data_IF_138887356166
#
_entry.id   IF_138887356166
#
_cell.length_a   1.000
_cell.length_b   1.000
_cell.length_c   1.000
_cell.angle_alpha   90.00
_cell.angle_beta   90.00
_cell.angle_gamma   90.00
#
_symmetry.space_group_name_H-M   'P 1'
#
loop_
_entity.id
_entity.type
_entity.pdbx_description
1 polymer ?
#
# COMPACT_ATOMS: atom_id res chain seq x y z
N UNK A 1 -14.90 7.34 -27.69
CA UNK A 1 -13.56 6.32 -27.52
C UNK A 1 -12.77 6.23 -28.93
N UNK A 2 -11.86 6.68 -28.66
CA UNK A 2 -10.94 7.01 -30.20
C UNK A 2 -10.34 5.76 -30.66
N UNK A 3 -10.91 5.53 -31.61
CA UNK A 3 -10.29 4.73 -33.05
C UNK A 3 -8.95 4.30 -33.09
N UNK A 4 -8.01 5.80 -33.18
CA UNK A 4 -6.60 5.71 -33.33
C UNK A 4 -5.77 5.14 -31.85
N UNK A 5 -7.04 5.91 -31.11
CA UNK A 5 -6.20 5.27 -29.54
C UNK A 5 -6.46 4.02 -28.97
N UNK A 6 -7.10 3.10 -29.77
CA UNK A 6 -8.01 1.52 -29.15
C UNK A 6 -6.74 1.03 -30.27
N UNK A 7 -5.95 -0.09 -29.46
CA UNK A 7 -5.55 -1.31 -29.62
C UNK A 7 -6.13 -2.63 -28.92
N UNK A 8 -5.51 -3.73 -29.16
CA UNK A 8 -6.21 -4.83 -28.41
C UNK A 8 -4.96 -6.12 -29.13
N UNK A 9 -5.39 -6.77 -28.21
CA UNK A 9 -4.21 -8.14 -27.23
C UNK A 9 -5.29 -8.93 -27.46
N UNK A 10 -4.22 -10.50 -27.70
CA UNK A 10 -5.59 -11.51 -28.67
C UNK A 10 -4.51 -12.30 -27.95
N UNK A 11 -5.08 -13.36 -26.81
CA UNK A 11 -5.00 -14.67 -25.97
C UNK A 11 -5.62 -15.31 -26.49
N UNK A 12 -4.55 -16.76 -27.54
CA UNK A 12 -5.46 -17.84 -28.63
C UNK A 12 -4.44 -18.44 -29.04
N UNK A 13 -3.96 -19.47 -28.88
CA UNK A 13 -3.19 -20.46 -29.53
C UNK A 13 -3.23 -20.49 -31.01
N UNK A 14 -4.27 -19.63 -31.67
CA UNK A 14 -4.66 -19.61 -33.37
C UNK A 14 -3.76 -18.88 -34.31
N UNK A 15 -3.24 -19.86 -34.83
CA UNK A 15 -1.85 -19.83 -35.90
C UNK A 15 -2.32 -19.01 -36.79
N UNK A 16 -3.60 -18.51 -37.27
CA UNK A 16 -4.46 -17.60 -37.95
C UNK A 16 -4.58 -16.20 -37.47
N UNK A 17 -3.98 -15.44 -38.40
CA UNK A 17 -4.19 -14.10 -37.91
C UNK A 17 -5.86 -13.49 -37.62
N UNK A 18 -6.53 -13.21 -36.71
CA UNK A 18 -7.71 -12.58 -36.45
C UNK A 18 -7.48 -11.07 -36.47
N UNK A 19 -8.58 -10.20 -37.34
CA UNK A 19 -8.25 -9.15 -37.44
C UNK A 19 -9.76 -8.73 -36.55
N UNK A 20 -9.64 -7.79 -36.03
CA UNK A 20 -10.87 -7.12 -35.38
C UNK A 20 -11.11 -5.81 -35.85
N UNK A 21 -11.99 -5.83 -36.31
CA UNK A 21 -12.70 -4.52 -36.73
C UNK A 21 -13.90 -3.60 -36.07
N UNK A 22 -13.67 -2.39 -36.22
CA UNK A 22 -14.44 -0.91 -35.08
C UNK A 22 -14.98 0.14 -36.26
N UNK A 23 -16.10 0.13 -36.42
CA UNK A 23 -16.46 0.83 -37.83
C UNK A 23 -15.86 0.94 -38.63
N UNK A 24 -15.82 -0.37 -39.62
CA UNK A 24 -15.16 -0.66 -40.84
C UNK A 24 -13.61 -0.17 -40.78
N UNK A 25 -12.57 -0.25 -39.53
CA UNK A 25 -11.85 0.58 -39.12
C UNK A 25 -11.26 -0.91 -38.69
N UNK A 26 -9.83 -1.49 -38.99
CA UNK A 26 -8.96 -2.20 -37.98
C UNK A 26 -8.27 -1.77 -37.68
N UNK A 27 -8.86 -2.24 -36.25
CA UNK A 27 -8.16 -2.05 -35.08
C UNK A 27 -6.55 -2.71 -34.94
N UNK A 28 -5.07 -1.96 -34.42
CA UNK A 28 -4.14 -2.41 -34.19
C UNK A 28 -3.86 -3.56 -33.52
N UNK A 29 -3.82 -4.64 -33.67
CA UNK A 29 -3.05 -5.40 -32.67
C UNK A 29 -2.02 -5.08 -32.01
N UNK A 30 -1.64 -5.70 -31.00
CA UNK A 30 -0.01 -5.44 -30.23
C UNK A 30 0.17 -6.34 -29.34
N UNK A 31 1.36 -6.96 -29.34
CA UNK A 31 1.83 -8.20 -28.46
C UNK A 31 1.99 -7.41 -26.49
N UNK A 32 2.02 -6.50 -26.44
CA UNK A 32 1.36 -5.47 -25.17
C UNK A 32 0.79 -4.48 -24.79
N UNK A 33 -0.02 -4.46 -24.08
CA UNK A 33 -0.64 -3.30 -23.61
C UNK A 33 -0.73 -3.22 -22.14
N UNK A 34 -0.80 -1.45 -21.97
CA UNK A 34 -0.19 -0.65 -20.58
C UNK A 34 -1.70 -0.60 -19.90
N UNK A 35 -2.25 -0.82 -18.86
CA UNK A 35 -3.72 -0.93 -17.85
C UNK A 35 -3.31 -0.47 -16.72
N UNK A 36 -3.84 0.37 -16.15
CA UNK A 36 -3.88 0.94 -15.20
C UNK A 36 -2.46 0.41 -14.23
N UNK A 37 -0.93 0.93 -15.37
CA UNK A 37 0.05 0.87 -15.07
C UNK A 37 0.74 -0.51 -14.94
N UNK A 38 0.38 -1.22 -15.55
CA UNK A 38 0.63 -2.76 -15.82
C UNK A 38 0.79 -3.36 -17.01
N UNK A 39 2.26 -3.35 -17.62
CA UNK A 39 1.55 -4.66 -18.79
C UNK A 39 1.33 -5.32 -18.98
N UNK A 40 0.31 -6.00 -19.85
CA UNK A 40 -0.08 -7.45 -20.24
C UNK A 40 0.92 -7.53 -21.51
N UNK A 41 1.51 -9.15 -21.24
CA UNK A 41 1.96 -9.05 -22.70
C UNK A 41 1.10 -10.50 -23.63
N UNK A 42 1.26 -10.63 -24.56
CA UNK A 42 0.30 -11.91 -25.36
C UNK A 42 1.19 -13.08 -24.68
N UNK A 43 1.82 -13.57 -24.13
CA UNK A 43 2.29 -14.69 -23.52
C UNK A 43 1.57 -14.94 -21.96
N UNK A 44 1.25 -13.99 -21.28
CA UNK A 44 1.23 -13.71 -19.41
C UNK A 44 2.08 -14.21 -18.96
N UNK A 45 3.38 -13.67 -19.52
CA UNK A 45 4.91 -14.25 -18.50
C UNK A 45 5.28 -12.94 -17.86
N UNK A 46 4.64 -11.64 -18.56
CA UNK A 46 5.01 -10.42 -17.37
C UNK A 46 6.52 -9.81 -17.75
N UNK A 47 6.23 -10.19 -18.81
CA UNK A 47 8.59 -10.09 -19.48
C UNK A 47 8.65 -8.57 -19.72
N UNK A 48 7.01 -7.79 -20.12
CA UNK A 48 7.29 -6.67 -20.76
C UNK A 48 7.31 -5.56 -19.28
N UNK A 49 5.95 -6.31 -18.59
CA UNK A 49 6.25 -5.54 -17.15
C UNK A 49 7.42 -5.31 -16.43
N UNK A 50 7.99 -6.57 -16.16
CA UNK A 50 9.51 -6.33 -15.77
C UNK A 50 10.19 -5.61 -15.87
N UNK A 51 10.40 -5.67 -17.29
CA UNK A 51 11.38 -4.75 -18.40
C UNK A 51 11.04 -3.89 -18.12
N UNK A 52 9.58 -2.67 -17.72
CA UNK A 52 9.79 -1.90 -17.70
C UNK A 52 9.73 -1.23 -16.01
N UNK A 53 9.65 -2.28 -14.91
CA UNK A 53 9.91 -2.62 -13.11
C UNK A 53 11.29 -1.74 -13.56
N UNK A 54 12.37 -3.10 -14.44
CA UNK A 54 13.55 -2.84 -14.17
C UNK A 54 14.36 -1.43 -14.35
N UNK A 55 13.47 -0.70 -16.10
CA UNK A 55 14.26 0.69 -16.53
C UNK A 55 13.95 1.48 -14.79
N UNK A 56 12.88 1.41 -14.33
CA UNK A 56 12.20 2.23 -13.28
C UNK A 56 13.07 2.34 -12.08
N UNK A 57 13.30 1.23 -11.55
CA UNK A 57 14.18 0.40 -10.50
C UNK A 57 15.76 1.11 -10.83
N UNK A 58 16.52 0.89 -11.77
CA UNK A 58 17.47 1.84 -12.22
C UNK A 58 17.75 2.96 -11.83
N UNK A 59 16.53 3.94 -12.84
CA UNK A 59 16.27 4.98 -12.13
C UNK A 59 16.05 6.08 -11.63
N UNK A 60 15.30 4.80 -10.08
CA UNK A 60 15.44 5.42 -8.61
C UNK A 60 16.65 4.49 -7.91
N UNK A 61 17.22 3.96 -8.54
CA UNK A 61 18.37 3.57 -7.69
C UNK A 61 20.34 4.80 -8.10
N UNK A 62 19.75 5.28 -9.00
CA UNK A 62 21.03 6.58 -9.45
C UNK A 62 20.07 7.66 -8.73
N UNK A 63 19.09 7.86 -8.47
CA UNK A 63 18.32 9.14 -7.99
C UNK A 63 19.08 8.88 -6.26
N UNK A 64 18.60 8.00 -5.88
CA UNK A 64 19.39 7.56 -4.32
C UNK A 64 20.70 7.59 -4.05
N UNK A 65 21.66 6.93 -5.66
CA UNK A 65 23.03 7.05 -5.45
C UNK A 65 22.94 8.84 -5.43
N UNK A 66 22.43 9.74 -6.49
CA UNK A 66 22.54 10.98 -6.13
C UNK A 66 22.83 11.79 -5.02
N UNK A 67 21.08 11.62 -4.06
CA UNK A 67 21.41 11.94 -2.76
C UNK A 67 22.32 11.87 -1.65
N UNK A 68 22.75 10.41 -2.05
CA UNK A 68 23.73 9.43 -0.62
C UNK A 68 24.39 8.96 -1.13
N UNK A 69 26.24 9.49 -0.31
CA UNK A 69 27.01 8.48 -0.75
C UNK A 69 27.42 7.50 0.09
N UNK A 70 28.42 6.97 -0.01
CA UNK A 70 28.66 5.32 1.02
C UNK A 70 29.05 6.34 1.92
N UNK A 71 29.85 7.44 2.28
CA UNK A 71 30.45 7.81 2.69
C UNK A 71 30.09 9.62 3.68
N UNK A 72 28.90 9.73 2.89
CA UNK A 72 28.54 11.09 3.07
C UNK A 72 27.00 10.68 2.99
N UNK A 73 26.37 12.12 3.33
CA UNK A 73 24.91 12.52 2.93
C UNK A 73 23.78 11.29 4.09
N UNK A 74 22.52 10.69 3.74
CA UNK A 74 21.48 10.05 4.91
C UNK A 74 22.24 9.05 5.17
N UNK A 75 21.78 8.79 6.53
CA UNK A 75 21.79 7.91 7.66
C UNK A 75 21.14 6.57 6.83
N UNK A 76 21.93 5.89 7.19
CA UNK A 76 21.42 4.00 6.55
C UNK A 76 19.84 4.03 6.95
N UNK A 77 19.23 4.60 8.27
CA UNK A 77 17.75 4.78 8.76
C UNK A 77 16.96 5.43 7.79
N UNK A 78 17.41 6.23 7.08
CA UNK A 78 16.78 7.57 6.77
C UNK A 78 16.21 6.38 4.89
N UNK A 79 18.01 6.10 4.40
CA UNK A 79 17.76 5.11 3.17
C UNK A 79 16.67 4.16 2.91
N UNK A 80 16.60 3.64 4.74
CA UNK A 80 16.00 2.08 4.54
C UNK A 80 14.40 2.86 4.25
N UNK A 81 13.94 3.80 5.09
CA UNK A 81 13.08 4.58 5.35
C UNK A 81 12.32 4.25 3.76
N UNK A 82 12.93 5.18 2.67
CA UNK A 82 13.03 5.83 1.69
C UNK A 82 12.57 4.40 0.78
N UNK A 83 13.76 3.50 0.93
CA UNK A 83 13.45 2.26 -0.24
C UNK A 83 12.36 1.68 0.30
N UNK A 84 11.93 1.47 1.07
CA UNK A 84 10.50 0.96 2.01
C UNK A 84 9.31 1.32 1.53
N UNK A 85 9.10 3.00 1.77
CA UNK A 85 8.12 3.21 1.69
C UNK A 85 7.81 4.03 0.06
N UNK A 86 8.97 4.00 -0.67
CA UNK A 86 8.63 4.96 -1.87
C UNK A 86 9.29 3.73 -3.18
N UNK A 87 10.50 3.05 -2.95
CA UNK A 87 11.02 2.17 -4.26
C UNK A 87 10.25 1.13 -4.13
N UNK A 88 9.77 0.18 -2.74
CA UNK A 88 9.16 -1.27 -2.63
C UNK A 88 7.74 -1.13 -2.96
N UNK A 89 7.32 -0.09 -2.80
CA UNK A 89 5.81 0.61 -3.09
C UNK A 89 5.55 0.44 -4.49
N UNK A 90 6.26 1.38 -4.92
CA UNK A 90 6.34 1.52 -6.09
C UNK A 90 6.42 0.53 -7.17
N UNK A 91 7.23 -0.19 -6.73
CA UNK A 91 7.70 -1.62 -7.58
C UNK A 91 6.32 -2.62 -7.04
N UNK A 92 5.95 -2.88 -6.46
CA UNK A 92 4.95 -3.55 -5.94
C UNK A 92 3.40 -3.23 -6.71
N UNK A 93 3.08 -2.02 -7.10
CA UNK A 93 2.54 -2.06 -7.70
C UNK A 93 2.07 -3.05 -8.74
N UNK A 94 0.45 -3.31 -8.65
CA UNK A 94 -0.34 -4.80 -9.43
C UNK A 94 0.58 -5.73 -8.85
N UNK A 95 0.94 -5.85 -7.92
CA UNK A 95 1.90 -7.14 -7.44
C UNK A 95 0.50 -8.69 -7.71
N UNK A 96 -0.43 -7.93 -7.30
CA UNK A 96 -1.66 -8.99 -7.40
C UNK A 96 -2.03 -9.78 -8.99
N UNK A 97 -1.45 -9.14 -9.84
CA UNK A 97 -1.84 -9.27 -10.49
C UNK A 97 -0.61 -10.45 -11.24
N UNK A 98 0.46 -9.83 -10.95
CA UNK A 98 1.58 -10.52 -11.67
C UNK A 98 2.55 -10.84 -10.91
N UNK A 99 2.15 -10.81 -9.38
CA UNK A 99 3.50 -12.06 -8.79
C UNK A 99 2.36 -12.38 -7.50
N UNK A 100 1.61 -12.93 -7.64
CA UNK A 100 0.92 -13.78 -6.85
C UNK A 100 1.77 -15.51 -6.72
N UNK A 101 2.17 -16.02 -7.67
CA UNK A 101 3.05 -17.27 -7.40
C UNK A 101 4.36 -16.70 -7.98
N UNK A 102 5.27 -16.59 -7.95
CA UNK A 102 6.35 -15.77 -8.58
C UNK A 102 7.26 -17.14 -8.53
N UNK A 103 7.40 -17.20 -10.19
CA UNK A 103 8.96 -18.12 -10.46
C UNK A 103 9.58 -18.20 -9.95
N UNK A 104 10.71 -19.60 -10.33
CA UNK A 104 12.17 -19.23 -9.21
C UNK A 104 13.26 -17.94 -10.41
N UNK A 105 12.69 -17.47 -11.50
CA UNK A 105 13.26 -17.31 -12.60
C UNK A 105 12.74 -15.64 -12.31
N UNK A 106 11.56 -15.57 -12.13
CA UNK A 106 11.32 -14.08 -11.34
C UNK A 106 11.41 -13.63 -10.14
N UNK A 107 11.70 -14.81 -9.04
CA UNK A 107 12.33 -14.48 -8.00
C UNK A 107 13.61 -13.97 -7.97
N UNK A 108 14.63 -14.44 -9.25
CA UNK A 108 16.45 -14.21 -9.36
C UNK A 108 16.30 -12.53 -10.04
N UNK A 109 14.93 -12.41 -10.83
CA UNK A 109 14.87 -10.96 -11.32
C UNK A 109 14.79 -10.28 -10.72
N UNK A 110 13.84 -10.57 -9.76
CA UNK A 110 13.31 -9.49 -8.37
C UNK A 110 14.76 -9.41 -7.52
N UNK A 111 15.60 -10.22 -7.04
CA UNK A 111 16.95 -10.16 -6.42
C UNK A 111 17.39 -8.95 -7.59
N UNK A 112 17.80 -9.53 -8.33
CA UNK A 112 18.61 -8.44 -9.34
C UNK A 112 18.89 -7.21 -9.22
N UNK A 113 16.96 -6.81 -9.20
CA UNK A 113 16.45 -5.47 -9.22
C UNK A 113 17.29 -5.19 -7.67
N UNK A 114 16.41 -5.50 -7.11
CA UNK A 114 17.13 -5.50 -5.55
C UNK A 114 18.26 -5.12 -5.18
N UNK A 115 19.27 -6.00 -5.47
CA UNK A 115 20.42 -6.22 -4.76
C UNK A 115 21.09 -4.69 -5.21
N UNK A 116 20.89 -3.83 -6.03
CA UNK A 116 21.78 -2.40 -6.39
C UNK A 116 21.05 -1.62 -5.47
N UNK A 117 19.66 -1.72 -5.19
CA UNK A 117 19.32 -0.74 -3.05
C UNK A 117 20.10 -1.34 -2.41
N UNK A 118 20.21 -2.78 -2.39
CA UNK A 118 20.27 -2.78 -0.92
C UNK A 118 22.16 -2.52 -0.27
N UNK A 119 22.97 -2.46 -1.60
CA UNK A 119 24.17 -1.88 -1.19
C UNK A 119 24.48 -0.38 -1.40
N UNK A 120 23.23 0.15 -2.05
CA UNK A 120 23.07 1.55 -1.65
C UNK A 120 23.26 2.37 -0.25
N UNK A 121 22.12 1.62 0.15
CA UNK A 121 21.63 1.68 1.45
C UNK A 121 22.60 1.36 2.53
N UNK A 122 23.19 -0.19 2.48
CA UNK A 122 24.36 -0.74 3.59
C UNK A 122 25.58 0.04 3.63
N UNK A 123 25.97 0.48 2.20
CA UNK A 123 27.23 0.87 1.61
C UNK A 123 28.53 -0.37 1.78
N UNK A 124 27.87 -1.85 1.75
CA UNK A 124 28.85 -3.04 1.59
C UNK A 124 29.40 -3.40 0.54
N UNK A 125 30.47 -4.35 0.92
CA UNK A 125 31.31 -4.27 -0.68
C UNK A 125 30.25 -5.09 -1.36
N UNK A 126 30.55 -4.47 -2.91
CA UNK A 126 30.34 -5.30 -3.94
C UNK A 126 29.65 -6.84 -4.15
N UNK A 127 31.26 -7.54 -3.51
CA UNK A 127 31.19 -9.11 -3.09
C UNK A 127 29.87 -9.68 -2.10
N UNK A 128 29.51 -8.62 -1.65
CA UNK A 128 28.75 -9.08 0.14
C UNK A 128 27.36 -9.57 -0.88
N UNK A 129 26.94 -11.30 -0.28
CA UNK A 129 25.90 -11.44 -0.34
C UNK A 129 24.53 -11.08 -0.39
N UNK A 130 23.81 -11.27 -1.77
CA UNK A 130 22.23 -10.26 -1.18
C UNK A 130 21.42 -10.88 -0.13
N UNK A 131 21.42 -11.96 0.13
CA UNK A 131 20.86 -12.93 1.28
C UNK A 131 21.40 -11.89 2.73
N UNK A 132 22.77 -11.79 3.05
CA UNK A 132 23.05 -11.49 3.93
C UNK A 132 22.87 -10.03 4.22
N UNK A 133 22.40 -9.12 2.79
CA UNK A 133 22.13 -7.80 3.23
C UNK A 133 20.81 -7.73 3.42
N UNK A 134 19.67 -8.56 2.93
CA UNK A 134 18.59 -8.61 3.21
C UNK A 134 18.24 -8.73 4.86
N UNK A 135 18.81 -9.54 5.61
CA UNK A 135 19.32 -10.16 6.72
C UNK A 135 19.32 -8.91 7.33
N UNK A 136 20.58 -8.28 7.13
CA UNK A 136 21.35 -7.03 7.62
C UNK A 136 20.39 -5.82 8.15
N UNK A 137 19.86 -5.62 6.92
CA UNK A 137 19.06 -4.74 6.75
C UNK A 137 17.76 -4.55 7.03
N UNK A 138 17.17 -5.75 7.58
CA UNK A 138 16.04 -6.50 7.74
C UNK A 138 14.77 -6.12 6.73
N UNK A 139 15.16 -6.17 5.84
CA UNK A 139 14.51 -6.00 4.16
C UNK A 139 14.14 -7.43 3.52
N UNK A 140 12.99 -7.94 3.59
CA UNK A 140 12.76 -8.97 2.88
C UNK A 140 12.97 -9.08 0.99
N UNK A 141 13.72 -10.65 0.62
CA UNK A 141 13.32 -10.76 -0.79
C UNK A 141 12.21 -9.99 -1.48
N UNK A 142 12.23 -9.21 -2.31
CA UNK A 142 10.99 -8.65 -3.11
C UNK A 142 9.95 -9.31 -3.58
N UNK A 143 10.52 -10.88 -4.12
CA UNK A 143 9.22 -11.73 -4.58
C UNK A 143 8.43 -12.44 -3.05
N UNK A 144 8.85 -12.37 -2.40
CA UNK A 144 8.32 -12.57 -0.86
C UNK A 144 7.86 -11.57 -0.28
N UNK A 145 7.98 -10.44 -0.43
CA UNK A 145 7.44 -9.04 -0.48
C UNK A 145 5.69 -8.82 -1.30
N UNK A 146 6.41 -8.90 -2.21
CA UNK A 146 5.01 -9.23 -3.77
C UNK A 146 4.19 -10.47 -3.19
N UNK A 147 4.65 -11.07 -3.07
CA UNK A 147 3.59 -12.56 -2.59
C UNK A 147 2.36 -12.34 -1.49
N UNK A 148 3.30 -12.13 -0.22
CA UNK A 148 2.74 -11.00 0.74
C UNK A 148 1.69 -9.95 0.52
N UNK A 149 1.61 -8.96 -0.42
CA UNK A 149 1.13 -7.95 -0.60
C UNK A 149 0.00 -8.49 -1.64
N UNK A 150 0.49 -9.37 -2.96
CA UNK A 150 -0.67 -9.74 -3.61
C UNK A 150 -1.62 -10.90 -2.44
N UNK A 151 -1.07 -11.10 -1.19
CA UNK A 151 -2.06 -12.15 -0.48
C UNK A 151 -3.23 -11.17 0.45
N UNK A 152 -2.47 -10.34 0.78
CA UNK A 152 -2.88 -9.53 1.58
C UNK A 152 -4.09 -8.71 0.48
N UNK A 153 -4.08 -8.60 0.01
CA UNK A 153 -4.68 -7.64 -1.12
C UNK A 153 -6.15 -8.42 -2.20
N UNK A 154 -5.83 -9.76 -1.91
CA UNK A 154 -6.90 -10.87 -2.62
C UNK A 154 -7.88 -11.29 -1.06
N UNK A 155 -7.48 -11.49 -0.37
CA UNK A 155 -8.10 -11.77 1.03
C UNK A 155 -8.92 -10.27 1.61
N UNK A 156 -8.43 -9.25 1.34
CA UNK A 156 -8.60 -8.25 2.45
C UNK A 156 -9.62 -7.43 1.37
N UNK A 157 -9.22 -7.16 -0.09
CA UNK A 157 -9.82 -6.33 -0.74
C UNK A 157 -11.10 -7.09 -1.99
N UNK A 158 -10.61 -8.24 -2.07
CA UNK A 158 -10.90 -8.75 -3.38
C UNK A 158 -12.20 -10.05 -2.86
N UNK A 159 -11.73 -10.79 -1.77
CA UNK A 159 -12.67 -11.68 -0.64
C UNK A 159 -12.38 -12.60 -1.13
N UNK A 160 -11.09 -13.23 -1.70
CA UNK A 160 -11.01 -14.56 -2.00
C UNK A 160 -9.89 -14.99 -0.88
N UNK A 161 -10.59 -16.66 -0.81
CA UNK A 161 -9.66 -17.34 -0.13
C UNK A 161 -8.36 -17.39 -0.29
N UNK A 162 -7.18 -17.80 0.53
CA UNK A 162 -5.99 -18.08 0.27
C UNK A 162 -6.02 -19.17 -0.56
N UNK A 163 -4.80 -20.32 -0.64
CA UNK A 163 -4.62 -21.58 -0.85
C UNK A 163 -4.50 -22.11 0.68
N UNK A 164 -5.36 -23.17 0.21
CA UNK A 164 -5.07 -23.77 1.97
C UNK A 164 -3.76 -23.90 2.67
N UNK A 165 -2.98 -24.41 1.83
CA UNK A 165 -1.28 -24.76 2.17
C UNK A 165 -0.92 -24.02 2.86
N UNK A 166 -1.23 -22.36 3.60
CA UNK A 166 -0.32 -21.90 3.87
C UNK A 166 -1.14 -21.22 5.21
N UNK A 167 -2.73 -20.99 5.66
CA UNK A 167 -3.29 -20.29 6.23
C UNK A 167 -4.48 -20.85 6.05
N UNK A 168 -5.45 -21.26 7.10
CA UNK A 168 -6.84 -21.48 6.78
C UNK A 168 -7.68 -20.49 7.32
N UNK A 169 -7.71 -19.34 6.60
CA UNK A 169 -8.31 -17.58 7.15
C UNK A 169 -9.44 -17.24 5.55
N UNK A 170 -10.07 -17.62 6.55
CA UNK A 170 -11.47 -17.46 5.72
C UNK A 170 -11.42 -15.82 5.35
N UNK A 171 -11.95 -15.33 4.14
CA UNK A 171 -12.29 -13.54 4.20
C UNK A 171 -13.23 -12.79 5.24
N UNK A 172 -13.97 -13.86 5.77
CA UNK A 172 -15.05 -13.49 7.02
C UNK A 172 -14.39 -13.31 7.99
N UNK A 173 -13.69 -13.91 8.30
CA UNK A 173 -12.59 -13.52 9.57
C UNK A 173 -11.68 -12.48 9.14
N UNK A 174 -12.28 -11.80 8.40
CA UNK A 174 -11.09 -10.17 8.26
C UNK A 174 -12.15 -8.94 8.52
N UNK A 175 -11.76 -8.65 9.64
CA UNK A 175 -12.70 -7.41 9.98
C UNK A 175 -12.73 -6.42 9.20
N UNK A 176 -13.35 -5.85 8.29
CA UNK A 176 -13.54 -4.37 7.62
C UNK A 176 -12.86 -3.67 8.16
N UNK A 177 -12.07 -2.87 7.58
CA UNK A 177 -11.74 -1.24 7.97
C UNK A 177 -12.99 -0.73 7.83
N UNK A 178 -13.63 -0.07 8.65
CA UNK A 178 -14.69 0.82 8.41
C UNK A 178 -13.87 2.58 8.05
N UNK A 179 -14.65 2.15 6.66
CA UNK A 179 -14.66 3.39 6.16
C UNK A 179 -14.99 4.46 7.35
N UNK A 180 -14.17 5.35 8.21
CA UNK A 180 -15.19 6.63 8.96
C UNK A 180 -15.63 7.05 8.09
N UNK A 181 -16.50 8.21 8.96
CA UNK A 181 -17.21 9.50 8.39
C UNK A 181 -17.37 9.40 6.73
N UNK A 182 -17.42 8.91 6.04
CA UNK A 182 -17.93 9.23 4.34
C UNK A 182 -18.11 11.18 4.11
N UNK A 183 -18.54 11.56 4.76
CA UNK A 183 -18.71 13.06 5.47
C UNK A 183 -18.05 13.59 6.13
N UNK A 184 -17.02 14.37 6.32
CA UNK A 184 -16.35 15.15 8.00
C UNK A 184 -17.44 15.78 8.46
N UNK A 185 -17.53 15.40 10.06
CA UNK A 185 -18.08 15.85 10.61
C UNK A 185 -18.69 17.42 10.73
N UNK A 186 -18.10 18.14 10.47
CA UNK A 186 -18.03 19.85 9.54
C UNK A 186 -19.32 19.95 9.02
N UNK A 187 -19.76 18.82 7.80
CA UNK A 187 -20.54 19.16 6.68
C UNK A 187 -22.30 18.87 7.37
N UNK A 188 -21.40 18.43 8.51
CA UNK A 188 -23.34 17.65 8.99
C UNK A 188 -23.55 18.36 10.73
N UNK A 189 -23.16 19.35 10.96
CA UNK A 189 -23.48 19.69 12.46
C UNK A 189 -25.08 19.89 12.43
N UNK A 190 -25.76 18.82 13.19
CA UNK A 190 -26.60 18.62 13.07
C UNK A 190 -26.66 19.40 14.75
N UNK A 191 -28.12 20.33 14.15
CA UNK A 191 -27.83 21.74 15.21
C UNK A 191 -28.73 21.65 16.59
N UNK A 192 -29.28 20.10 16.42
CA UNK A 192 -29.87 19.75 17.84
C UNK A 192 -29.30 18.34 18.60
N UNK A 193 -27.64 18.43 17.72
CA UNK A 193 -26.84 17.83 18.45
C UNK A 193 -25.92 18.90 19.16
N UNK A 194 -25.39 20.48 18.99
CA UNK A 194 -24.37 21.02 19.04
C UNK A 194 -25.32 22.21 20.35
N UNK A 195 -25.12 22.07 21.20
CA UNK A 195 -25.52 23.11 22.41
C UNK A 195 -24.34 23.78 22.92
N UNK A 196 -24.73 25.25 23.22
CA UNK A 196 -23.68 26.28 23.43
C UNK A 196 -23.83 26.18 24.94
N UNK A 197 -25.30 26.01 25.53
CA UNK A 197 -25.10 25.98 26.48
C UNK A 197 -24.87 24.88 27.77
N UNK A 198 -23.78 25.17 28.90
CA UNK A 198 -23.01 24.17 29.48
C UNK A 198 -24.41 23.20 30.38
N UNK A 199 -24.42 22.12 30.09
CA UNK A 199 -25.13 21.07 30.86
C UNK A 199 -26.61 20.90 30.05
N UNK A 200 -27.01 21.55 28.98
CA UNK A 200 -28.22 20.97 28.42
C UNK A 200 -28.47 19.63 28.11
N UNK A 201 -29.38 18.74 28.92
CA UNK A 201 -29.82 17.63 28.68
C UNK A 201 -29.93 17.22 27.08
N UNK A 202 -29.17 16.76 26.26
CA UNK A 202 -29.36 15.46 25.49
C UNK A 202 -30.16 14.29 25.69
N UNK A 203 -31.23 14.63 24.88
CA UNK A 203 -32.11 13.33 25.46
C UNK A 203 -31.71 12.17 24.70
N UNK A 204 -30.77 11.36 24.92
CA UNK A 204 -30.25 10.11 24.39
C UNK A 204 -30.18 9.57 25.68
N UNK A 205 -30.31 7.95 26.01
CA UNK A 205 -30.17 7.00 26.91
C UNK A 205 -28.83 7.24 27.45
N UNK A 206 -28.10 7.31 26.49
CA UNK A 206 -26.74 7.91 27.16
C UNK A 206 -26.14 9.60 26.66
N UNK A 207 -25.53 9.87 27.40
CA UNK A 207 -24.90 10.87 27.41
C UNK A 207 -23.06 10.66 27.27
N UNK A 208 -22.12 11.18 26.55
CA UNK A 208 -21.15 11.13 26.73
C UNK A 208 -20.45 12.88 26.75
N UNK A 209 -20.01 12.81 27.77
CA UNK A 209 -19.13 14.37 27.68
C UNK A 209 -17.35 14.00 27.33
N UNK A 210 -16.88 14.42 26.75
CA UNK A 210 -15.76 14.43 26.36
C UNK A 210 -15.04 16.07 26.64
N UNK A 211 -13.59 16.11 27.49
CA UNK A 211 -13.11 17.25 27.64
C UNK A 211 -11.81 16.70 27.79
N UNK A 212 -10.66 17.86 27.37
CA UNK A 212 -9.23 18.07 26.98
C UNK A 212 -8.58 19.10 27.36
N UNK A 213 -7.97 18.87 28.46
CA UNK A 213 -7.26 20.00 29.48
C UNK A 213 -5.85 20.22 28.85
N UNK A 214 -5.15 21.78 28.43
CA UNK A 214 -3.59 21.36 28.63
C UNK A 214 -3.39 22.50 29.18
N UNK A 215 -2.12 22.20 29.96
CA UNK A 215 -1.62 23.05 30.64
C UNK A 215 -0.18 23.33 30.57
N UNK A 216 0.63 23.75 30.82
CA UNK A 216 2.37 23.91 31.05
C UNK A 216 3.17 22.84 30.92
N UNK A 217 2.25 22.06 31.88
CA UNK A 217 2.82 20.66 32.05
C UNK A 217 2.19 19.34 30.86
N UNK A 218 1.70 19.45 30.08
CA UNK A 218 0.92 18.45 29.40
C UNK A 218 -0.70 18.54 29.30
N UNK A 219 -0.82 17.62 28.33
CA UNK A 219 -2.16 17.51 27.97
C UNK A 219 -2.70 16.51 28.04
N UNK A 220 -4.39 16.56 28.88
CA UNK A 220 -5.27 15.40 29.54
C UNK A 220 -6.17 15.42 28.44
N UNK A 221 -6.70 14.28 28.71
CA UNK A 221 -8.13 13.88 28.26
C UNK A 221 -8.87 13.31 28.90
N UNK A 222 -10.20 13.72 29.07
CA UNK A 222 -11.09 12.80 30.09
C UNK A 222 -12.55 12.48 29.36
N UNK A 223 -13.08 11.61 30.04
CA UNK A 223 -14.54 11.40 29.64
C UNK A 223 -15.52 10.98 31.12
N UNK A 224 -16.23 11.51 30.74
CA UNK A 224 -17.70 10.96 31.59
C UNK A 224 -19.04 10.94 30.70
N UNK A 225 -19.88 9.25 31.17
CA UNK A 225 -20.96 8.92 30.42
C UNK A 225 -21.99 9.28 31.84
N UNK A 226 -23.39 8.99 31.06
CA UNK A 226 -24.19 9.36 31.96
C UNK A 226 -25.35 8.63 31.39
N UNK A 227 -26.30 7.94 31.94
CA UNK A 227 -27.94 7.63 31.90
C UNK A 227 -28.66 8.28 32.27
N UNK A 228 -29.79 9.30 31.77
CA UNK A 228 -30.12 10.07 32.48
C UNK A 228 -29.40 11.19 32.90
N UNK A 229 -29.36 12.00 34.78
CA UNK A 229 -28.88 12.38 34.96
C UNK A 229 -27.83 11.70 36.29
N UNK A 230 -27.89 10.30 36.12
CA UNK A 230 -26.91 9.73 37.03
C UNK A 230 -25.73 9.21 35.77
N UNK A 231 -24.47 9.25 36.63
CA UNK A 231 -23.18 9.25 36.31
C UNK A 231 -23.17 7.61 36.47
N UNK A 232 -22.19 7.23 34.97
CA UNK A 232 -22.46 5.96 34.84
C UNK A 232 -20.79 5.56 34.91
N UNK A 233 -20.23 6.24 34.27
CA UNK A 233 -18.50 5.93 34.05
C UNK A 233 -17.62 7.20 34.15
N UNK A 234 -16.70 7.33 34.73
CA UNK A 234 -15.62 8.44 34.02
C UNK A 234 -14.01 7.65 34.09
N UNK A 235 -13.46 8.58 33.14
CA UNK A 235 -12.18 8.23 32.99
C UNK A 235 -11.47 9.64 32.46
N UNK A 236 -10.08 9.66 33.22
CA UNK A 236 -9.21 11.12 32.99
C UNK A 236 -7.86 9.61 32.95
N UNK A 237 -6.91 11.14 31.59
CA UNK A 237 -5.87 10.49 31.67
C UNK A 237 -4.59 11.20 31.39
N UNK A 238 -3.41 11.27 31.89
CA UNK A 238 -2.65 12.80 31.24
C UNK A 238 -1.94 12.26 29.64
N UNK A 239 -2.21 12.39 28.52
CA UNK A 239 -1.69 12.12 27.02
C UNK A 239 -0.21 11.99 27.41
N UNK A 240 0.79 11.33 26.61
CA UNK A 240 2.25 11.63 26.18
C UNK A 240 2.68 12.92 25.94
N UNK A 241 3.75 13.24 26.34
CA UNK A 241 4.17 14.78 25.94
C UNK A 241 4.03 15.00 24.87
N UNK A 242 4.62 14.47 23.78
CA UNK A 242 4.45 14.37 21.99
C UNK A 242 2.67 14.49 22.15
N UNK A 243 2.11 14.88 22.63
CA UNK A 243 0.56 14.72 21.75
C UNK A 243 0.34 16.31 22.18
N UNK A 244 -0.55 17.04 21.50
CA UNK A 244 -0.90 18.17 21.33
C UNK A 244 -2.59 19.00 20.89
N UNK A 245 -3.00 19.46 21.29
CA UNK A 245 -4.57 19.76 21.25
C UNK A 245 -4.25 20.20 20.11
#
# INVERSE_FOLDING_TARGET
>A
MSIEKSSYILFSNLVARTRIKWNNTTIKRQKSIKYLGVYIDEKMNWSTHIHHQTKKAAQYLQNLQKIAGKTWGNNLKHRRILYKTVIERMLAHGATVWCQNPTMKLAKKLAKMQRGFLLAISGAYRTSPTAALQVALGIAPLHLQFQMESQYVSITRLRKPLTPNILNISPTQIEDKVTGWTTHPSRFPQTHQITIEDGSPITSDYNIFTDGSKTNTGVGAAFCAYEGTRRIKEWSTKLQSHNTV
#
